data_IF_127145140501
#
_entry.id   IF_127145140501
#
_cell.length_a   1.000
_cell.length_b   1.000
_cell.length_c   1.000
_cell.angle_alpha   90.00
_cell.angle_beta   90.00
_cell.angle_gamma   90.00
#
_symmetry.space_group_name_H-M   'P 1'
#
loop_
_entity.id
_entity.type
_entity.pdbx_description
1 polymer ?
#
# COMPACT_ATOMS: atom_id res chain seq x y z
N UNK A 1 -15.36 11.31 -2.33
CA UNK A 1 -15.41 9.57 -2.80
C UNK A 1 -14.63 9.29 -3.86
N UNK A 2 -14.46 7.73 -3.92
CA UNK A 2 -13.81 7.70 -5.53
C UNK A 2 -13.47 5.97 -5.77
N UNK A 3 -13.53 5.32 -6.86
CA UNK A 3 -13.38 4.16 -7.05
C UNK A 3 -11.87 3.92 -7.85
N UNK A 4 -11.46 2.67 -7.08
CA UNK A 4 -10.30 2.09 -7.39
C UNK A 4 -10.76 0.91 -8.41
N UNK A 5 -9.97 0.93 -9.56
CA UNK A 5 -10.44 -0.95 -10.43
C UNK A 5 -9.41 -1.10 -10.33
N UNK A 6 -8.97 -2.73 -10.75
CA UNK A 6 -7.50 -3.13 -11.10
C UNK A 6 -8.19 -4.06 -12.21
N UNK A 7 -7.30 -3.41 -13.18
CA UNK A 7 -7.63 -4.58 -14.28
C UNK A 7 -6.13 -5.25 -14.77
N UNK A 8 -6.04 -6.68 -15.01
CA UNK A 8 -5.15 -7.29 -16.10
C UNK A 8 -5.01 -6.76 -17.26
N UNK A 9 -3.69 -7.14 -17.16
CA UNK A 9 -3.48 -6.32 -18.56
C UNK A 9 -3.29 -7.33 -19.93
N UNK A 10 -4.09 -7.21 -20.43
CA UNK A 10 -3.66 -8.58 -21.41
C UNK A 10 -2.75 -8.67 -23.02
N UNK A 11 -1.48 -7.66 -22.82
CA UNK A 11 -0.63 -7.30 -23.35
C UNK A 11 0.53 -8.57 -22.65
N UNK A 12 0.45 -10.09 -22.93
CA UNK A 12 1.61 -10.89 -22.58
C UNK A 12 3.05 -10.33 -22.50
N UNK A 13 3.61 -9.11 -22.66
CA UNK A 13 4.51 -8.97 -22.61
C UNK A 13 4.65 -7.25 -22.05
N UNK A 14 3.61 -7.16 -21.26
CA UNK A 14 3.50 -5.79 -20.65
C UNK A 14 4.50 -6.63 -19.31
N UNK A 15 5.55 -5.52 -18.89
CA UNK A 15 6.27 -5.29 -18.00
C UNK A 15 5.54 -5.75 -16.65
N UNK A 16 4.52 -4.23 -16.38
CA UNK A 16 3.48 -4.79 -15.29
C UNK A 16 2.46 -5.40 -15.56
N UNK A 17 1.85 -6.94 -14.89
CA UNK A 17 0.56 -7.28 -15.23
C UNK A 17 -0.71 -6.88 -14.99
N UNK A 18 -0.69 -5.74 -13.88
CA UNK A 18 -1.77 -5.27 -13.11
C UNK A 18 -1.43 -3.60 -13.42
N UNK A 19 -2.61 -3.07 -13.68
CA UNK A 19 -2.66 -1.69 -13.71
C UNK A 19 -4.31 -1.02 -12.36
N UNK A 20 -3.74 -0.26 -11.21
CA UNK A 20 -5.19 0.30 -10.53
C UNK A 20 -5.24 2.02 -11.38
N UNK A 21 -6.56 1.93 -12.00
CA UNK A 21 -7.31 3.17 -11.95
C UNK A 21 -8.10 3.28 -10.95
N UNK A 22 -7.98 4.66 -10.89
CA UNK A 22 -8.83 5.34 -9.70
C UNK A 22 -10.00 6.64 -10.58
N UNK A 23 -10.87 6.46 -10.15
CA UNK A 23 -12.14 7.19 -11.01
C UNK A 23 -13.29 7.95 -9.78
N UNK A 24 -13.18 9.53 -9.94
CA UNK A 24 -14.15 9.77 -8.72
C UNK A 24 -15.22 9.80 -9.19
N UNK A 25 -16.84 10.23 -8.70
CA UNK A 25 -17.56 9.63 -8.72
C UNK A 25 -18.85 10.30 -10.15
N UNK A 26 -17.85 11.19 -10.74
CA UNK A 26 -18.32 11.58 -12.25
C UNK A 26 -17.55 10.87 -12.86
N UNK A 27 -17.24 9.79 -12.35
CA UNK A 27 -16.21 9.20 -14.03
C UNK A 27 -14.98 9.17 -14.73
N UNK A 28 -14.36 10.09 -13.64
CA UNK A 28 -13.27 10.86 -14.41
C UNK A 28 -12.24 10.33 -14.07
N UNK A 29 -11.19 9.76 -14.66
CA UNK A 29 -10.06 8.96 -14.22
C UNK A 29 -9.10 9.80 -13.30
N UNK A 30 -8.76 9.88 -12.15
CA UNK A 30 -8.16 10.63 -11.35
C UNK A 30 -6.62 10.18 -11.66
N UNK A 31 -5.92 8.68 -11.80
CA UNK A 31 -4.70 8.39 -11.47
C UNK A 31 -5.37 6.72 -12.18
N UNK A 32 -3.92 6.37 -13.09
CA UNK A 32 -3.48 4.95 -13.42
C UNK A 32 -1.96 4.63 -13.02
N UNK A 33 -1.99 3.64 -12.40
CA UNK A 33 -0.55 3.25 -11.85
C UNK A 33 -0.65 1.63 -11.82
N UNK A 34 0.41 1.63 -12.45
CA UNK A 34 1.14 -0.22 -12.81
C UNK A 34 1.53 -1.12 -11.80
N UNK A 35 1.34 -1.95 -11.42
CA UNK A 35 2.12 -3.04 -10.20
C UNK A 35 2.36 -4.07 -10.65
N UNK A 36 3.22 -4.89 -10.18
CA UNK A 36 3.70 -6.57 -10.88
C UNK A 36 3.67 -7.59 -9.82
N UNK A 37 2.61 -7.29 -8.71
CA UNK A 37 2.51 -8.76 -8.07
C UNK A 37 1.20 -8.95 -8.39
N UNK A 38 0.54 -10.28 -7.88
CA UNK A 38 -0.62 -11.29 -7.70
C UNK A 38 -1.34 -10.23 -6.47
N UNK A 39 -2.31 -9.45 -6.73
CA UNK A 39 -3.34 -9.09 -5.40
C UNK A 39 -4.46 -9.59 -5.28
N UNK A 40 -4.67 -9.73 -4.01
CA UNK A 40 -6.19 -10.80 -3.72
C UNK A 40 -6.73 -9.29 -2.85
N UNK A 41 -6.26 -8.22 -2.62
CA UNK A 41 -7.22 -7.59 -1.89
C UNK A 41 -7.07 -6.00 -1.73
N UNK A 42 -7.90 -5.14 -2.18
CA UNK A 42 -7.94 -3.84 -2.32
C UNK A 42 -8.40 -3.30 -1.31
N UNK A 43 -8.12 -2.41 -0.23
CA UNK A 43 -9.25 -1.12 0.56
C UNK A 43 -8.30 0.35 0.01
N UNK A 44 -10.03 1.03 0.34
CA UNK A 44 -10.12 2.02 -0.21
C UNK A 44 -10.46 3.08 1.32
N UNK A 45 -10.11 4.38 1.14
CA UNK A 45 -10.80 5.25 2.26
C UNK A 45 -10.58 6.33 1.55
N UNK A 46 -10.83 7.23 2.10
CA UNK A 46 -10.94 9.09 1.80
C UNK A 46 -9.14 9.28 1.52
N UNK A 47 -8.68 8.84 1.40
CA UNK A 47 -7.02 9.21 1.62
C UNK A 47 -6.37 8.69 0.45
N UNK A 48 -6.48 6.89 0.81
CA UNK A 48 -5.36 6.18 0.18
C UNK A 48 -6.09 4.72 -0.40
N UNK A 49 -5.40 4.31 -1.36
CA UNK A 49 -5.60 2.93 -1.43
C UNK A 49 -4.46 2.04 -1.13
N UNK A 50 -4.75 0.97 -0.61
CA UNK A 50 -4.14 -0.12 -0.48
C UNK A 50 -4.18 -1.18 -1.18
N UNK A 51 -3.34 -1.87 -1.72
CA UNK A 51 -3.20 -2.89 -2.69
C UNK A 51 -2.42 -3.78 -2.32
N UNK A 52 -2.71 -5.32 -1.77
CA UNK A 52 -2.17 -6.38 -1.00
C UNK A 52 -1.89 -7.55 -1.79
N UNK A 53 -1.07 -8.39 -1.55
CA UNK A 53 -0.70 -9.66 -2.50
C UNK A 53 -0.22 -10.30 -2.08
N UNK A 54 -0.22 -11.60 -1.57
CA UNK A 54 0.72 -12.64 -0.81
C UNK A 54 1.34 -11.31 0.60
N UNK A 55 2.70 -11.36 0.62
CA UNK A 55 3.52 -10.21 1.53
C UNK A 55 3.52 -9.03 0.76
N UNK A 56 3.16 -8.81 -0.44
CA UNK A 56 3.21 -7.84 -0.81
C UNK A 56 2.24 -6.59 -0.33
N UNK A 57 2.40 -5.01 -0.40
CA UNK A 57 1.77 -3.76 -0.23
C UNK A 57 2.51 -2.94 -0.88
N UNK A 58 1.24 -1.97 -1.72
CA UNK A 58 1.48 -0.94 -2.19
C UNK A 58 0.20 -0.12 -1.40
N UNK A 59 1.05 1.30 -0.99
CA UNK A 59 0.27 2.22 -0.81
C UNK A 59 0.02 3.36 -1.98
N UNK A 60 -1.13 3.73 -2.14
CA UNK A 60 -1.46 4.92 -2.91
C UNK A 60 -2.21 5.85 -2.35
N UNK A 61 -1.59 7.37 -2.67
CA UNK A 61 -2.29 8.47 -2.25
C UNK A 61 -3.23 8.66 -3.40
N UNK A 62 -4.39 9.15 -3.09
CA UNK A 62 -5.00 9.57 -3.57
C UNK A 62 -4.87 9.70 -5.05
N UNK A 63 -3.67 10.78 -4.99
CA UNK A 63 -3.29 11.64 -6.76
C UNK A 63 -2.57 10.67 -7.34
N UNK A 64 -2.37 9.43 -6.87
CA UNK A 64 -1.72 8.17 -7.57
C UNK A 64 -0.64 8.26 -7.21
N UNK A 65 0.41 9.33 -5.72
CA UNK A 65 1.65 8.84 -5.50
C UNK A 65 2.07 7.96 -4.81
N UNK A 66 2.70 7.35 -4.68
CA UNK A 66 3.10 5.91 -4.10
C UNK A 66 3.61 6.53 -2.59
N UNK A 67 2.65 6.41 -1.83
CA UNK A 67 3.11 5.67 0.15
C UNK A 67 3.53 4.92 0.51
N UNK A 68 4.08 4.08 0.30
CA UNK A 68 4.95 2.84 0.21
C UNK A 68 4.35 2.00 -0.67
N UNK A 69 5.52 1.07 -0.89
CA UNK A 69 5.84 -0.03 -1.65
C UNK A 69 6.88 -1.29 -1.36
N UNK A 70 6.36 -2.40 -1.34
CA UNK A 70 7.27 -3.32 -0.03
C UNK A 70 6.84 -4.38 0.00
N UNK A 71 7.54 -5.57 0.84
CA UNK A 71 6.92 -6.75 1.07
C UNK A 71 7.01 -6.52 2.64
N UNK A 72 6.03 -6.95 3.37
CA UNK A 72 5.88 -7.13 4.79
C UNK A 72 6.48 -8.34 5.00
N UNK A 73 6.41 -9.02 6.17
CA UNK A 73 7.38 -10.18 6.48
C UNK A 73 6.32 -11.11 6.84
N UNK A 74 4.97 -11.12 6.53
CA UNK A 74 4.21 -12.42 6.19
C UNK A 74 3.42 -12.28 5.38
N UNK A 75 2.17 -13.10 5.07
CA UNK A 75 1.22 -13.08 4.01
C UNK A 75 0.25 -12.67 5.06
N UNK A 76 -0.22 -11.56 4.61
CA UNK A 76 -1.14 -10.08 4.77
C UNK A 76 -2.77 -10.57 4.36
N UNK A 77 -3.27 -11.00 5.35
CA UNK A 77 -4.65 -11.10 5.19
C UNK A 77 -5.62 -10.09 5.23
N UNK A 78 -4.81 -8.92 5.65
CA UNK A 78 -5.93 -7.21 5.32
C UNK A 78 -4.77 -6.36 6.16
N UNK A 79 -4.86 -5.05 6.13
CA UNK A 79 -4.26 -3.70 6.01
C UNK A 79 -5.01 -2.88 6.19
N UNK A 80 -5.25 -1.86 6.80
CA UNK A 80 -5.98 -0.78 7.09
C UNK A 80 -5.75 -0.20 8.12
N UNK A 81 -5.42 1.50 7.46
CA UNK A 81 -5.15 2.13 8.36
C UNK A 81 -5.98 2.54 9.30
N UNK A 82 -4.61 3.07 10.75
CA UNK A 82 -5.29 3.00 11.98
C UNK A 82 -5.87 4.07 12.74
N UNK A 83 -5.94 5.09 12.17
CA UNK A 83 -6.04 6.77 11.81
C UNK A 83 -5.63 7.33 12.55
N UNK A 84 -4.17 7.08 13.13
CA UNK A 84 -3.02 7.84 13.01
C UNK A 84 -2.00 8.04 11.69
N UNK A 85 -1.13 9.03 12.04
CA UNK A 85 -0.27 9.77 10.64
C UNK A 85 0.48 8.11 10.46
N UNK A 86 0.63 7.48 9.08
CA UNK A 86 1.44 6.85 8.65
C UNK A 86 1.78 5.47 9.85
N UNK A 87 0.11 5.26 10.19
CA UNK A 87 0.09 3.78 11.21
C UNK A 87 -0.98 3.14 10.94
N UNK A 88 -0.54 2.00 10.41
CA UNK A 88 -1.72 0.96 9.82
C UNK A 88 -1.63 -0.31 10.52
N UNK A 89 -2.79 -0.78 10.99
CA UNK A 89 -2.78 -2.68 11.34
C UNK A 89 -3.21 -3.06 10.37
N UNK A 90 -1.91 -4.56 10.47
CA UNK A 90 -2.04 -5.73 9.72
C UNK A 90 -1.99 -6.95 10.29
N UNK A 91 -3.21 -7.21 9.53
CA UNK A 91 -3.85 -8.87 9.78
C UNK A 91 -2.67 -10.10 9.42
N UNK A 92 -2.14 -10.74 9.75
CA UNK A 92 -1.27 -11.82 8.97
C UNK A 92 -1.93 -13.15 9.24
N UNK A 93 -2.31 -14.32 8.68
CA UNK A 93 -2.32 -15.38 9.25
C UNK A 93 -2.56 -15.78 10.90
N UNK A 94 -1.50 -15.59 11.62
CA UNK A 94 -1.50 -15.90 12.76
C UNK A 94 -1.15 -14.96 13.68
N UNK A 95 -1.09 -13.48 13.36
CA UNK A 95 -1.14 -11.81 14.18
C UNK A 95 -1.40 -11.40 13.68
N UNK A 96 -1.60 -10.30 14.17
CA UNK A 96 -1.46 -9.12 14.32
C UNK A 96 -0.55 -7.82 14.75
N UNK A 97 -0.31 -6.66 13.65
CA UNK A 97 0.43 -5.82 14.25
C UNK A 97 0.46 -4.61 13.44
N UNK A 98 0.92 -3.51 14.46
CA UNK A 98 1.02 -2.24 13.98
C UNK A 98 2.27 -2.12 13.54
N UNK A 99 1.67 -1.45 12.17
CA UNK A 99 3.00 -0.73 11.52
C UNK A 99 3.38 0.82 10.92
N UNK A 100 4.29 1.15 11.35
CA UNK A 100 4.47 2.66 11.08
C UNK A 100 5.48 2.55 10.09
N UNK A 101 4.97 3.99 9.12
CA UNK A 101 5.94 4.13 8.10
C UNK A 101 6.92 5.29 8.40
N UNK A 102 8.07 5.41 8.28
CA UNK A 102 8.63 5.94 8.68
C UNK A 102 9.42 6.74 7.19
N UNK A 103 9.76 8.00 7.56
CA UNK A 103 9.93 8.81 5.99
C UNK A 103 11.45 8.69 6.41
N UNK A 104 12.16 7.76 5.44
CA UNK A 104 13.86 7.29 6.06
C UNK A 104 14.98 8.29 5.10
N UNK A 105 14.04 9.21 4.33
CA UNK A 105 15.32 10.36 3.69
C UNK A 105 15.80 11.31 4.52
N UNK A 106 16.99 10.70 4.38
CA UNK A 106 17.64 12.14 5.40
C UNK A 106 17.79 13.77 5.15
N UNK A 107 17.64 14.36 5.33
CA UNK A 107 17.47 15.43 5.72
C UNK A 107 18.60 15.97 4.62
N UNK A 108 18.38 17.25 3.50
CA UNK A 108 18.96 17.10 3.11
C UNK A 108 19.25 15.92 1.62
N UNK A 109 18.55 15.16 1.57
CA UNK A 109 18.92 14.58 0.73
C UNK A 109 18.58 14.54 -0.81
N UNK A 110 19.22 14.53 -1.65
CA UNK A 110 19.21 14.92 -2.71
C UNK A 110 18.72 13.73 -2.97
N UNK A 111 17.67 13.39 -3.16
CA UNK A 111 16.64 12.63 -4.06
C UNK A 111 17.39 12.91 -5.20
N UNK A 112 17.99 11.92 -5.88
CA UNK A 112 18.47 11.69 -6.91
C UNK A 112 16.86 11.87 -7.34
N UNK A 113 17.35 12.10 -8.78
CA UNK A 113 15.94 12.05 -9.51
C UNK A 113 15.77 10.75 -10.01
N UNK A 114 14.44 10.93 -9.83
CA UNK A 114 14.48 9.29 -10.05
C UNK A 114 14.13 8.80 -9.07
N UNK A 115 14.95 8.92 -7.85
CA UNK A 115 14.88 7.94 -7.09
C UNK A 115 13.69 7.76 -6.72
N UNK A 116 12.94 6.87 -6.27
CA UNK A 116 11.62 6.19 -6.10
C UNK A 116 11.39 6.64 -5.10
N UNK A 117 10.53 6.63 -4.79
CA UNK A 117 9.58 7.30 -3.51
C UNK A 117 9.81 6.27 -2.63
N UNK A 118 9.99 5.50 -3.07
CA UNK A 118 10.00 4.48 -1.87
C UNK A 118 11.09 3.88 -1.18
N UNK A 119 12.04 4.96 -1.46
CA UNK A 119 13.60 5.07 -0.90
C UNK A 119 13.07 5.81 0.47
N UNK A 120 12.07 6.74 0.15
CA UNK A 120 11.95 7.33 1.54
C UNK A 120 10.74 6.87 2.89
N UNK A 121 10.61 6.00 2.66
CA UNK A 121 9.88 5.37 3.24
C UNK A 121 9.86 3.87 3.65
N UNK A 122 10.19 3.35 5.23
CA UNK A 122 10.16 2.31 4.98
C UNK A 122 9.03 1.74 6.32
N UNK A 123 8.40 0.41 6.19
CA UNK A 123 7.20 0.25 7.61
C UNK A 123 8.28 -0.49 8.81
N UNK A 124 7.91 0.08 9.41
CA UNK A 124 8.67 -0.42 11.20
C UNK A 124 7.19 -1.41 11.61
N UNK A 125 7.50 -2.40 12.29
CA UNK A 125 6.50 -2.98 12.90
C UNK A 125 6.24 -3.47 14.40
N UNK A 126 5.45 -3.44 15.18
CA UNK A 126 5.46 -3.75 16.66
C UNK A 126 4.17 -4.30 16.88
N UNK A 127 4.31 -5.61 17.31
CA UNK A 127 2.97 -6.22 18.21
C UNK A 127 2.37 -5.84 18.44
N UNK A 128 1.02 -5.89 18.41
CA UNK A 128 -0.31 -5.54 18.93
C UNK A 128 -0.07 -6.71 20.35
N UNK A 129 -0.49 -6.18 21.50
CA UNK A 129 -0.65 -6.77 22.58
C UNK A 129 -1.61 -7.79 22.38
N UNK A 130 -1.45 -8.86 22.73
CA UNK A 130 -2.03 -9.82 22.61
C UNK A 130 -2.94 -10.03 23.11
N UNK A 131 -3.96 -9.65 23.23
CA UNK A 131 -4.93 -10.11 24.06
C UNK A 131 -4.89 -10.75 24.73
N UNK A 132 -5.34 -11.86 23.98
CA UNK A 132 -5.13 -12.78 24.78
C UNK A 132 -4.64 -12.87 25.93
N UNK A 133 -3.80 -12.48 25.93
CA UNK A 133 -3.32 -12.40 27.05
C UNK A 133 -4.59 -11.75 27.90
N UNK A 134 -5.30 -11.36 27.34
CA UNK A 134 -5.99 -11.23 28.14
C UNK A 134 -7.03 -11.98 28.31
N UNK A 135 -6.98 -12.31 28.84
CA UNK A 135 -7.51 -13.04 29.29
C UNK A 135 -7.57 -13.58 29.88
#
# INVERSE_FOLDING_TARGET
DYVGVIQKNTNENAKHPYMIRCYNMRGNNMFSEAFDFDYDNIFTDDEEILVTGGKNCIIFRKNGSVKFQGALKNRIRSIVPSGKHLEYVVVYENETQVIRLKNTLPDGTKTKAGSTTETGITATTESLATPEDAK
#
